data_IF_689093725506
#
_entry.id   IF_689093725506
#
_cell.length_a   1.000
_cell.length_b   1.000
_cell.length_c   1.000
_cell.angle_alpha   90.00
_cell.angle_beta   90.00
_cell.angle_gamma   90.00
#
_symmetry.space_group_name_H-M   'P 1'
#
loop_
_entity.id
_entity.type
_entity.pdbx_description
1 polymer ?
#
# COMPACT_ATOMS: atom_id res chain seq x y z
N UNK A 1 21.82 -5.07 12.58
CA UNK A 1 21.30 -3.17 13.56
C UNK A 1 20.87 -3.80 15.00
N UNK A 2 20.77 -2.88 15.93
CA UNK A 2 20.06 -3.10 17.15
C UNK A 2 18.66 -3.14 17.42
N UNK A 3 18.29 -4.17 17.84
CA UNK A 3 16.36 -4.36 17.60
C UNK A 3 15.62 -3.20 18.34
N UNK A 4 16.18 -2.22 19.24
CA UNK A 4 16.03 -1.40 20.15
C UNK A 4 15.52 0.04 19.37
N UNK A 5 16.60 0.02 18.12
CA UNK A 5 16.54 1.20 17.37
C UNK A 5 14.93 1.32 16.51
N UNK A 6 14.71 -0.21 16.73
CA UNK A 6 13.08 0.00 15.68
C UNK A 6 11.79 0.20 16.12
N UNK A 7 12.00 0.54 17.97
CA UNK A 7 10.83 0.79 18.90
C UNK A 7 10.83 2.50 18.73
N UNK A 8 11.47 2.99 17.99
CA UNK A 8 11.40 4.76 17.94
C UNK A 8 11.04 5.13 16.54
N UNK A 9 10.89 3.79 15.58
CA UNK A 9 10.50 3.90 14.10
C UNK A 9 9.41 4.07 13.21
N UNK A 10 9.58 5.12 13.00
CA UNK A 10 8.07 5.17 11.99
C UNK A 10 8.41 5.19 10.59
N UNK A 11 7.18 4.98 10.13
CA UNK A 11 6.85 5.05 8.41
C UNK A 11 8.37 5.53 7.52
N UNK A 12 8.68 6.85 8.40
CA UNK A 12 9.54 7.66 7.32
C UNK A 12 11.02 7.01 7.55
N UNK A 13 11.50 6.12 8.64
CA UNK A 13 12.33 5.76 9.04
C UNK A 13 12.48 4.92 8.08
N UNK A 14 11.87 3.53 8.10
CA UNK A 14 11.66 2.56 7.20
C UNK A 14 11.65 2.79 6.08
N UNK A 15 10.80 3.85 5.47
CA UNK A 15 11.06 4.74 3.77
C UNK A 15 12.71 5.04 4.00
N UNK A 16 13.10 5.50 4.72
CA UNK A 16 14.80 5.84 4.59
C UNK A 16 15.56 4.85 4.46
N UNK A 17 15.11 3.58 5.34
CA UNK A 17 16.06 2.54 5.35
C UNK A 17 16.38 1.79 4.12
N UNK A 18 15.00 1.57 3.23
CA UNK A 18 14.48 1.21 2.35
C UNK A 18 15.29 2.19 0.95
N UNK A 19 15.01 3.39 1.25
CA UNK A 19 15.82 4.08 -0.05
C UNK A 19 17.89 3.72 0.19
N UNK A 20 18.01 4.07 1.12
CA UNK A 20 19.56 3.83 1.41
C UNK A 20 19.79 2.25 1.37
N UNK A 21 19.25 1.25 0.75
CA UNK A 21 19.39 0.10 -0.07
C UNK A 21 19.20 0.17 -1.11
N UNK A 22 18.08 0.97 -1.75
CA UNK A 22 18.05 1.48 -3.71
C UNK A 22 19.28 2.23 -4.06
N UNK A 23 19.61 3.34 -2.88
CA UNK A 23 20.71 3.75 -3.35
C UNK A 23 22.09 2.94 -3.54
N UNK A 24 22.19 1.53 -3.78
CA UNK A 24 23.27 0.87 -3.96
C UNK A 24 22.79 0.73 -5.56
N UNK A 25 22.02 0.83 -5.99
CA UNK A 25 21.29 0.76 -7.24
C UNK A 25 20.92 1.86 -8.26
N UNK A 26 21.24 2.95 -7.76
CA UNK A 26 20.61 3.76 -8.18
C UNK A 26 21.46 4.79 -9.75
N UNK A 27 22.28 4.12 -10.01
CA UNK A 27 22.73 4.43 -11.21
C UNK A 27 22.42 3.25 -12.20
N UNK A 28 22.01 2.09 -12.11
CA UNK A 28 21.30 1.31 -12.38
C UNK A 28 19.45 1.60 -12.99
N UNK A 29 19.29 1.83 -11.93
CA UNK A 29 17.40 2.29 -12.10
C UNK A 29 17.32 3.58 -12.43
N UNK A 30 17.84 4.28 -12.02
CA UNK A 30 17.92 5.79 -12.50
C UNK A 30 18.64 6.29 -13.49
N UNK A 31 18.56 5.82 -14.69
CA UNK A 31 19.32 5.67 -15.25
C UNK A 31 19.35 6.41 -17.37
N UNK A 32 19.10 7.05 -17.45
CA UNK A 32 18.21 7.76 -18.92
C UNK A 32 18.66 6.65 -20.05
N UNK A 33 20.36 6.53 -20.12
CA UNK A 33 21.65 5.94 -20.64
C UNK A 33 21.04 4.61 -20.92
N UNK A 34 20.42 3.98 -20.01
CA UNK A 34 19.79 2.63 -19.67
C UNK A 34 18.74 2.37 -20.63
N UNK A 35 17.91 3.42 -20.29
CA UNK A 35 16.48 3.26 -21.61
C UNK A 35 16.78 3.57 -22.67
N UNK A 36 17.69 4.41 -23.23
CA UNK A 36 18.08 4.11 -24.72
C UNK A 36 18.64 2.80 -25.17
N UNK A 37 19.99 2.38 -24.30
CA UNK A 37 20.52 0.82 -24.48
C UNK A 37 19.25 0.25 -24.53
N UNK A 38 18.24 -0.34 -23.84
CA UNK A 38 17.02 -1.34 -23.88
C UNK A 38 16.16 -0.75 -25.08
N UNK A 39 15.88 0.65 -25.39
CA UNK A 39 15.27 1.30 -26.82
C UNK A 39 15.63 0.34 -27.94
N UNK A 40 17.08 0.63 -28.02
CA UNK A 40 17.83 0.30 -28.73
C UNK A 40 17.95 -1.10 -29.29
N UNK A 41 18.31 -1.66 -28.20
CA UNK A 41 17.79 -3.43 -27.89
C UNK A 41 16.59 -3.84 -28.45
N UNK A 42 15.69 -3.32 -28.01
CA UNK A 42 14.15 -3.54 -29.16
C UNK A 42 14.42 -3.53 -30.62
N UNK A 43 14.79 -2.21 -31.13
CA UNK A 43 14.89 -2.04 -32.40
C UNK A 43 15.75 -2.84 -32.95
N UNK A 44 17.19 -3.50 -32.78
CA UNK A 44 17.65 -4.10 -32.95
C UNK A 44 17.80 -6.00 -33.42
N UNK A 45 16.73 -6.51 -32.19
CA UNK A 45 16.50 -7.82 -32.60
C UNK A 45 14.94 -8.39 -33.43
N UNK A 46 15.99 -8.93 -33.94
CA UNK A 46 14.90 -9.80 -34.94
C UNK A 46 14.03 -10.55 -33.99
N UNK A 47 12.99 -11.27 -34.91
CA UNK A 47 12.29 -12.43 -34.02
C UNK A 47 12.21 -13.38 -33.83
N UNK A 48 13.63 -14.11 -34.53
CA UNK A 48 14.70 -15.00 -33.60
C UNK A 48 14.89 -14.97 -31.91
N UNK A 49 14.96 -13.70 -31.73
CA UNK A 49 15.33 -13.45 -30.36
C UNK A 49 14.18 -12.56 -29.19
N UNK A 50 12.56 -12.78 -29.67
CA UNK A 50 11.67 -12.03 -29.11
C UNK A 50 11.18 -13.18 -27.58
N UNK A 51 11.40 -14.36 -27.27
CA UNK A 51 11.68 -15.18 -26.44
C UNK A 51 12.42 -14.62 -25.60
N UNK A 52 13.56 -14.46 -25.91
CA UNK A 52 14.70 -14.32 -25.09
C UNK A 52 14.44 -12.42 -24.60
N UNK A 53 14.01 -12.07 -25.30
CA UNK A 53 14.82 -10.29 -25.24
C UNK A 53 12.61 -9.86 -24.90
N UNK A 54 11.62 -10.60 -24.57
CA UNK A 54 10.85 -10.26 -23.56
C UNK A 54 10.97 -8.92 -22.48
N UNK A 55 12.19 -9.39 -21.76
CA UNK A 55 12.51 -8.61 -20.66
C UNK A 55 13.02 -7.20 -21.02
N UNK A 56 13.86 -6.79 -22.22
CA UNK A 56 14.30 -5.48 -22.56
C UNK A 56 12.67 -4.47 -22.45
N UNK A 57 11.69 -4.85 -22.59
CA UNK A 57 10.36 -3.83 -22.47
C UNK A 57 9.79 -3.59 -21.06
N UNK A 58 9.83 -5.34 -20.21
CA UNK A 58 9.66 -4.73 -19.00
C UNK A 58 10.98 -4.08 -18.59
N UNK A 59 11.28 -4.18 -18.64
CA UNK A 59 13.04 -3.08 -17.56
C UNK A 59 12.68 -2.29 -18.46
N UNK A 60 12.32 -1.99 -19.53
CA UNK A 60 12.65 -0.76 -20.09
C UNK A 60 11.03 0.58 -18.95
N UNK A 61 10.13 -0.13 -19.07
CA UNK A 61 8.59 0.50 -18.65
C UNK A 61 8.98 0.75 -16.92
N UNK A 62 9.93 -0.15 -16.36
CA UNK A 62 10.26 -0.47 -14.89
C UNK A 62 11.33 0.48 -14.69
N UNK A 63 12.56 0.92 -15.79
CA UNK A 63 12.99 2.07 -15.56
C UNK A 63 12.03 3.79 -15.74
N UNK A 64 11.02 3.44 -16.58
CA UNK A 64 10.92 4.95 -16.54
C UNK A 64 9.68 5.09 -15.34
N UNK A 65 9.37 3.83 -14.69
CA UNK A 65 8.30 4.10 -13.13
C UNK A 65 10.09 4.67 -12.20
N UNK A 66 10.87 4.03 -12.22
CA UNK A 66 11.88 4.27 -11.53
C UNK A 66 12.39 5.62 -11.34
N UNK A 67 12.75 6.34 -12.70
CA UNK A 67 12.66 8.32 -12.77
C UNK A 67 11.64 8.56 -12.45
N UNK A 68 10.00 8.11 -12.45
CA UNK A 68 9.02 8.73 -11.53
C UNK A 68 8.87 9.18 -10.24
N UNK A 69 9.35 8.08 -10.22
CA UNK A 69 9.64 7.95 -8.08
C UNK A 69 10.79 8.76 -8.02
N UNK A 70 11.76 9.02 -8.34
CA UNK A 70 13.11 9.75 -8.14
C UNK A 70 12.64 11.19 -8.23
N UNK A 71 11.98 11.49 -9.45
CA UNK A 71 11.69 12.62 -9.42
C UNK A 71 10.32 13.45 -8.38
N UNK A 72 10.02 12.39 -8.07
CA UNK A 72 8.35 13.11 -7.23
C UNK A 72 9.22 12.64 -5.25
N UNK A 73 10.27 11.55 -5.00
CA UNK A 73 10.55 11.60 -4.03
C UNK A 73 10.16 12.51 -2.83
N UNK A 74 10.99 13.83 -3.36
CA UNK A 74 10.98 14.67 -2.46
C UNK A 74 9.21 15.48 -2.12
N UNK A 75 8.56 15.47 -2.77
CA UNK A 75 7.11 15.86 -2.56
C UNK A 75 6.48 14.73 -1.87
N UNK A 76 7.07 13.28 -2.15
CA UNK A 76 5.87 12.08 -0.89
C UNK A 76 6.85 12.31 0.48
N UNK A 77 7.94 12.74 0.92
CA UNK A 77 8.69 13.10 2.21
C UNK A 77 7.82 14.34 2.66
N UNK A 78 7.84 15.47 2.04
CA UNK A 78 6.81 16.73 1.86
C UNK A 78 5.46 16.28 2.40
N UNK A 79 4.82 15.15 1.80
CA UNK A 79 3.47 14.77 2.34
C UNK A 79 3.32 14.29 3.63
N UNK A 80 4.53 13.40 3.67
CA UNK A 80 4.20 12.87 5.48
C UNK A 80 4.85 13.69 6.21
N UNK A 81 5.54 15.09 6.31
CA UNK A 81 6.12 15.96 7.26
C UNK A 81 4.32 16.71 7.27
N UNK A 82 3.82 17.06 6.38
CA UNK A 82 2.99 17.98 6.24
C UNK A 82 1.54 16.86 7.15
N UNK A 83 1.28 15.62 7.03
CA UNK A 83 0.54 14.86 7.16
C UNK A 83 0.55 14.92 9.42
N UNK A 84 1.96 15.02 9.01
CA UNK A 84 2.74 15.04 11.08
C UNK A 84 2.72 15.61 11.25
N UNK A 85 2.60 17.36 10.66
CA UNK A 85 2.65 18.46 11.56
C UNK A 85 1.40 19.55 11.17
N UNK A 86 0.93 19.39 10.23
CA UNK A 86 -0.65 20.49 10.45
C UNK A 86 -1.89 19.90 10.49
N UNK A 87 -1.77 18.00 9.78
CA UNK A 87 -2.80 17.52 10.26
C UNK A 87 -3.19 16.74 11.20
N UNK A 88 -2.59 17.31 12.23
CA UNK A 88 -1.92 16.43 13.44
C UNK A 88 -3.40 16.45 14.63
N UNK A 89 -4.26 17.45 14.53
CA UNK A 89 -5.07 18.25 16.00
C UNK A 89 -6.21 18.19 15.73
N UNK A 90 -7.05 17.46 16.07
CA UNK A 90 -8.74 17.82 16.35
C UNK A 90 -8.79 18.63 17.92
N UNK A 91 -10.00 19.47 17.60
CA UNK A 91 -10.44 19.65 19.20
C UNK A 91 -11.53 18.72 19.62
N UNK A 92 -11.29 17.46 18.97
CA UNK A 92 -12.04 16.06 20.03
C UNK A 92 -10.85 15.56 20.68
N UNK A 93 -11.08 15.31 21.61
CA UNK A 93 -9.98 14.15 22.41
C UNK A 93 -10.35 12.52 22.28
N UNK A 94 -9.38 12.06 22.28
CA UNK A 94 -9.52 10.10 22.15
C UNK A 94 -8.36 9.65 23.05
N UNK A 95 -8.77 9.03 24.04
CA UNK A 95 -8.09 8.46 25.06
C UNK A 95 -7.22 9.54 25.81
N UNK A 96 -7.12 10.09 26.36
CA UNK A 96 -6.60 11.58 27.23
C UNK A 96 -5.72 12.44 25.66
N UNK A 97 -5.93 12.28 24.68
CA UNK A 97 -4.88 12.91 23.48
C UNK A 97 -6.08 13.41 22.55
N UNK A 98 -6.30 14.82 21.58
CA UNK A 98 -6.52 15.19 20.87
C UNK A 98 -6.29 14.31 19.64
N UNK A 99 -7.65 14.15 18.83
CA UNK A 99 -7.26 13.29 17.46
C UNK A 99 -6.75 14.02 16.60
N UNK A 100 -5.64 12.88 15.69
CA UNK A 100 -4.81 13.60 15.05
C UNK A 100 -5.00 12.40 13.84
N UNK A 101 -3.96 12.76 13.15
CA UNK A 101 -3.38 11.84 11.92
C UNK A 101 -3.24 10.14 12.05
N UNK A 102 -2.69 9.47 13.18
CA UNK A 102 -2.25 8.53 13.65
C UNK A 102 -3.42 7.79 14.27
N UNK A 103 -4.52 8.26 14.84
CA UNK A 103 -5.95 7.81 15.13
C UNK A 103 -7.71 8.75 15.55
N UNK A 104 -7.65 9.42 14.38
CA UNK A 104 -8.53 9.65 13.63
C UNK A 104 -9.64 8.47 13.55
N UNK A 105 -8.78 7.29 12.74
CA UNK A 105 -9.97 6.31 11.81
C UNK A 105 -10.38 5.58 13.11
N UNK A 106 -10.18 5.04 14.08
CA UNK A 106 -9.60 4.27 15.63
C UNK A 106 -10.60 5.62 15.89
N UNK A 107 -11.01 6.56 16.32
CA UNK A 107 -11.67 7.28 16.59
C UNK A 107 -13.04 7.09 15.91
N UNK A 108 -12.84 7.21 14.56
CA UNK A 108 -14.65 7.17 14.16
C UNK A 108 -14.93 5.77 13.74
N UNK A 109 -14.06 4.70 14.12
CA UNK A 109 -14.42 3.25 14.35
C UNK A 109 -15.02 3.07 15.28
N UNK A 110 -14.86 3.71 16.67
CA UNK A 110 -15.49 3.06 18.12
C UNK A 110 -16.19 4.74 18.18
N UNK A 111 -16.78 5.60 18.10
CA UNK A 111 -17.09 7.10 18.32
C UNK A 111 -18.47 6.34 18.25
N UNK A 112 -19.23 6.47 19.17
CA UNK A 112 -21.27 6.33 19.11
C UNK A 112 -21.40 7.55 18.34
N UNK A 113 -20.95 8.72 19.12
CA UNK A 113 -21.75 9.69 18.63
C UNK A 113 -21.69 10.23 17.03
N UNK A 114 -22.54 9.87 16.15
CA UNK A 114 -22.50 10.41 14.78
C UNK A 114 -21.71 11.77 14.65
N UNK A 115 -22.33 13.02 15.35
CA UNK A 115 -22.26 14.24 14.87
C UNK A 115 -20.58 14.41 15.59
N UNK A 116 -19.82 14.17 16.35
CA UNK A 116 -18.26 13.64 16.42
C UNK A 116 -18.06 13.19 15.58
N UNK A 117 -18.25 11.83 15.07
CA UNK A 117 -17.54 11.57 14.15
C UNK A 117 -17.60 12.46 12.63
N UNK A 118 -19.05 12.99 12.65
CA UNK A 118 -19.24 14.02 11.51
C UNK A 118 -17.71 14.93 11.47
N UNK A 119 -18.07 15.68 12.68
CA UNK A 119 -16.83 16.91 13.37
C UNK A 119 -15.62 16.35 12.32
N UNK A 120 -15.34 15.25 13.69
CA UNK A 120 -13.66 14.69 12.95
C UNK A 120 -13.45 14.51 11.39
N UNK A 121 -14.15 14.08 10.70
CA UNK A 121 -14.36 13.48 9.57
C UNK A 121 -14.29 15.11 8.57
N UNK A 122 -15.40 16.04 8.98
CA UNK A 122 -14.98 17.05 8.47
C UNK A 122 -13.93 17.76 8.60
N UNK A 123 -13.35 18.09 10.28
CA UNK A 123 -11.92 18.85 10.05
C UNK A 123 -11.20 17.82 9.37
N UNK A 124 -10.63 16.81 9.00
CA UNK A 124 -9.89 15.97 8.08
C UNK A 124 -9.83 16.57 6.76
N UNK A 125 -11.03 16.05 6.78
CA UNK A 125 -11.00 16.81 4.98
C UNK A 125 -10.82 18.45 4.80
N UNK A 126 -11.31 19.14 6.19
CA UNK A 126 -11.45 20.10 5.46
C UNK A 126 -9.51 20.46 5.35
N UNK A 127 -8.55 19.71 6.53
CA UNK A 127 -7.27 19.90 6.11
C UNK A 127 -6.31 19.34 5.11
N UNK A 128 -7.21 18.27 4.48
CA UNK A 128 -6.88 18.26 2.65
C UNK A 128 -6.55 19.13 1.99
N UNK A 129 -6.61 20.15 2.17
CA UNK A 129 -6.23 21.45 1.33
C UNK A 129 -4.79 21.80 1.64
N UNK A 130 -4.26 21.83 2.67
CA UNK A 130 -3.00 21.35 2.82
C UNK A 130 -1.55 20.68 1.91
N UNK A 131 -2.64 19.29 1.83
CA UNK A 131 -1.64 18.31 0.61
C UNK A 131 -2.16 18.29 -0.54
N UNK A 132 -3.35 19.13 -1.00
CA UNK A 132 -3.38 18.58 -2.38
C UNK A 132 -2.95 19.54 -3.78
N UNK A 133 -2.11 20.87 -3.33
CA UNK A 133 -1.14 21.34 -4.12
C UNK A 133 0.36 20.21 -3.98
N UNK A 134 0.62 19.67 -3.33
CA UNK A 134 1.94 18.52 -3.50
C UNK A 134 1.37 17.15 -4.10
N UNK A 135 0.43 16.59 -3.83
CA UNK A 135 -0.49 15.59 -4.77
C UNK A 135 -0.44 16.19 -6.37
N UNK A 136 -1.14 17.00 -6.34
CA UNK A 136 -1.28 17.62 -7.96
C UNK A 136 0.24 17.59 -8.60
N UNK A 137 0.73 18.27 -7.75
CA UNK A 137 2.45 18.15 -8.35
C UNK A 137 3.12 17.33 -8.58
N UNK A 138 2.82 16.08 -8.05
CA UNK A 138 3.34 14.88 -7.92
C UNK A 138 3.05 14.37 -9.03
N UNK A 139 1.56 14.23 -8.89
CA UNK A 139 0.53 13.68 -10.54
C UNK A 139 1.13 14.47 -11.46
N UNK A 140 1.51 15.73 -11.42
CA UNK A 140 1.66 16.46 -12.70
C UNK A 140 3.64 15.67 -13.33
N UNK A 141 3.85 15.51 -12.08
CA UNK A 141 5.50 15.33 -12.63
C UNK A 141 5.41 13.90 -13.04
N UNK A 142 4.74 13.11 -12.62
CA UNK A 142 4.57 11.14 -12.81
C UNK A 142 4.22 11.68 -14.76
N UNK A 143 3.36 12.26 -14.71
CA UNK A 143 2.78 12.62 -16.20
C UNK A 143 3.42 13.19 -17.15
N UNK A 144 4.28 13.98 -16.78
CA UNK A 144 5.27 14.20 -17.93
C UNK A 144 6.46 13.70 -17.76
N UNK A 145 6.55 12.62 -16.81
CA UNK A 145 7.72 11.14 -17.05
C UNK A 145 7.56 10.79 -18.27
N UNK A 146 6.18 9.68 -17.79
CA UNK A 146 5.35 9.25 -18.33
C UNK A 146 5.17 9.36 -20.17
N UNK A 147 4.61 10.64 -20.19
CA UNK A 147 4.74 10.92 -21.89
C UNK A 147 6.02 11.62 -22.40
N UNK A 148 6.64 12.36 -21.66
CA UNK A 148 8.04 12.16 -22.27
C UNK A 148 8.92 11.40 -22.88
N UNK A 149 9.09 10.17 -21.68
CA UNK A 149 9.49 8.87 -22.01
C UNK A 149 8.76 8.24 -22.79
N UNK A 150 7.29 8.10 -22.77
CA UNK A 150 6.59 7.48 -23.37
C UNK A 150 6.52 7.48 -24.28
N UNK A 151 6.27 9.01 -25.21
CA UNK A 151 6.40 9.53 -26.62
C UNK A 151 7.84 8.63 -27.39
N UNK A 152 8.94 9.44 -26.46
CA UNK A 152 10.25 8.68 -27.25
C UNK A 152 10.44 7.41 -27.41
N UNK A 153 9.56 6.98 -26.71
CA UNK A 153 9.61 5.18 -26.75
C UNK A 153 8.81 4.39 -27.57
N UNK A 154 7.53 5.02 -27.90
CA UNK A 154 6.57 4.25 -28.14
C UNK A 154 6.14 3.34 -27.55
N UNK A 155 5.82 4.03 -26.23
CA UNK A 155 4.60 3.43 -24.95
C UNK A 155 3.91 4.05 -24.64
N UNK A 156 2.84 3.67 -24.48
CA UNK A 156 1.42 3.99 -24.02
C UNK A 156 2.03 3.94 -22.31
N UNK A 157 1.89 4.36 -21.02
CA UNK A 157 2.30 4.35 -19.95
C UNK A 157 1.15 3.02 -18.99
N UNK A 158 0.16 3.22 -19.85
CA UNK A 158 -1.00 2.58 -18.57
C UNK A 158 -1.12 1.17 -19.72
N UNK A 159 -1.52 0.43 -20.87
CA UNK A 159 -0.85 -0.02 -21.65
C UNK A 159 0.11 -0.61 -21.36
N UNK A 160 1.50 -0.42 -21.21
CA UNK A 160 2.70 -1.38 -21.23
C UNK A 160 2.68 -1.64 -19.94
N UNK A 161 2.44 -1.08 -18.75
CA UNK A 161 1.77 -1.73 -17.41
C UNK A 161 1.35 -2.63 -17.57
N UNK A 162 -0.17 -2.55 -18.20
CA UNK A 162 -0.62 -3.96 -18.00
C UNK A 162 -0.19 -5.12 -19.31
N UNK A 163 0.26 -4.66 -19.94
CA UNK A 163 0.87 -5.64 -20.83
C UNK A 163 2.15 -6.66 -19.63
N UNK A 164 3.04 -5.58 -18.63
CA UNK A 164 3.77 -6.62 -17.77
C UNK A 164 3.02 -7.78 -17.16
N UNK A 165 1.69 -7.20 -16.64
CA UNK A 165 0.47 -7.93 -16.00
C UNK A 165 0.00 -8.97 -17.08
N UNK A 166 0.64 -9.16 -17.96
CA UNK A 166 -0.55 -9.81 -19.48
C UNK A 166 -1.44 -9.24 -19.08
N UNK A 167 -2.36 -8.62 -19.25
CA UNK A 167 -3.47 -7.96 -18.57
C UNK A 167 -3.81 -7.04 -19.68
N UNK A 168 -5.37 -7.27 -20.71
CA UNK A 168 -5.47 -6.29 -21.69
C UNK A 168 -6.07 -5.14 -20.89
N UNK A 169 -6.07 -4.22 -21.30
CA UNK A 169 -6.91 -2.63 -20.62
C UNK A 169 -8.27 -3.07 -20.97
N UNK A 170 -8.62 -2.70 -22.36
CA UNK A 170 -10.02 -3.11 -22.86
C UNK A 170 -10.49 -4.16 -22.08
N UNK A 171 -10.25 -5.98 -21.53
CA UNK A 171 -10.55 -6.78 -20.97
C UNK A 171 -10.91 -6.49 -19.12
N UNK A 172 -9.50 -5.56 -19.10
CA UNK A 172 -9.89 -5.41 -17.25
C UNK A 172 -11.31 -4.09 -17.49
N UNK A 173 -11.01 -3.00 -18.36
CA UNK A 173 -11.94 -1.75 -18.65
C UNK A 173 -13.82 -2.94 -18.11
N UNK A 174 -13.84 -3.65 -19.28
CA UNK A 174 -15.02 -4.24 -19.23
C UNK A 174 -15.56 -5.36 -18.27
N UNK A 175 -14.38 -5.65 -17.50
CA UNK A 175 -14.26 -6.75 -16.74
C UNK A 175 -15.15 -5.50 -15.43
N UNK A 176 -14.21 -4.69 -15.17
CA UNK A 176 -14.78 -3.32 -13.74
C UNK A 176 -16.12 -3.19 -14.24
N UNK A 177 -16.06 -2.94 -15.66
CA UNK A 177 -17.46 -2.41 -15.35
C UNK A 177 -18.83 -2.96 -15.60
N UNK A 178 -18.68 -4.32 -15.92
CA UNK A 178 -19.82 -5.77 -15.92
C UNK A 178 -19.70 -6.24 -14.15
N UNK A 179 -18.41 -5.86 -13.27
CA UNK A 179 -18.62 -6.68 -12.12
C UNK A 179 -19.44 -5.37 -11.62
N UNK A 180 -19.09 -3.72 -11.84
CA UNK A 180 -19.84 -2.54 -10.79
C UNK A 180 -21.30 -2.61 -11.23
N UNK A 181 -21.46 -2.82 -12.41
CA UNK A 181 -22.67 -3.02 -12.67
C UNK A 181 -23.87 -4.01 -12.01
N UNK A 182 -23.24 -5.17 -12.29
CA UNK A 182 -23.75 -6.57 -11.65
C UNK A 182 -23.77 -6.84 -9.91
N UNK A 183 -22.91 -5.89 -9.31
CA UNK A 183 -22.71 -5.62 -8.27
C UNK A 183 -23.30 -4.26 -6.97
N UNK A 184 -23.76 -3.85 -8.13
CA UNK A 184 -24.50 -1.85 -7.35
C UNK A 184 -25.62 -2.67 -6.48
N UNK A 185 -26.43 -3.17 -7.54
CA UNK A 185 -27.90 -3.41 -6.85
C UNK A 185 -27.93 -4.16 -5.51
N UNK A 186 -27.57 -5.48 -5.46
CA UNK A 186 -27.36 -6.04 -4.28
C UNK A 186 -26.59 -5.48 -3.74
N UNK A 187 -25.15 -4.94 -3.88
CA UNK A 187 -24.60 -4.17 -2.53
C UNK A 187 -25.43 -2.63 -2.04
N UNK A 188 -25.93 -2.06 -2.86
CA UNK A 188 -27.08 -0.92 -2.29
C UNK A 188 -28.24 -1.78 -1.62
N UNK A 189 -28.75 -2.59 -2.10
CA UNK A 189 -29.87 -2.98 -0.93
C UNK A 189 -29.25 -4.15 0.56
N UNK A 190 -28.20 -4.69 0.19
CA UNK A 190 -27.95 -4.88 1.33
C UNK A 190 -27.07 -3.86 2.39
N UNK A 191 -26.74 -3.16 2.21
CA UNK A 191 -26.09 -1.54 2.44
C UNK A 191 -26.97 -1.20 2.80
N UNK A 192 -28.29 -0.92 2.62
CA UNK A 192 -29.25 0.30 2.80
C UNK A 192 -30.07 -0.92 4.31
N UNK A 193 -30.03 -2.44 3.63
CA UNK A 193 -30.47 -3.50 5.58
C UNK A 193 -30.07 -3.21 6.55
N UNK A 194 -28.50 -3.60 6.44
CA UNK A 194 -27.71 -3.45 7.46
C UNK A 194 -27.67 -2.38 8.29
N UNK A 195 -27.29 -1.17 7.44
CA UNK A 195 -27.37 -0.01 7.87
C UNK A 195 -28.46 0.51 8.92
N UNK A 196 -29.70 0.19 8.12
CA UNK A 196 -30.52 0.26 9.01
C UNK A 196 -30.70 0.11 10.33
N UNK A 197 -30.58 -1.53 10.01
CA UNK A 197 -30.38 -2.29 11.37
C UNK A 197 -29.27 -1.61 12.71
N UNK A 198 -28.01 -1.78 11.74
CA UNK A 198 -27.55 -1.25 12.74
C UNK A 198 -26.98 0.34 13.56
N UNK A 199 -27.50 1.46 12.36
CA UNK A 199 -27.09 2.99 12.46
C UNK A 199 -28.56 3.31 12.64
N UNK A 200 -30.02 2.61 12.98
CA UNK A 200 -31.35 2.97 12.43
C UNK A 200 -31.48 4.21 11.14
N UNK A 201 -30.44 4.45 10.74
CA UNK A 201 -30.56 5.21 9.16
C UNK A 201 -29.87 4.73 8.31
N UNK A 202 -30.34 5.63 7.06
CA UNK A 202 -29.23 5.36 6.00
C UNK A 202 -27.24 6.00 6.37
N UNK A 203 -26.71 5.28 5.90
CA UNK A 203 -25.26 5.14 5.94
C UNK A 203 -24.76 6.71 5.55
N UNK A 204 -23.95 7.59 6.35
CA UNK A 204 -23.18 8.72 5.43
C UNK A 204 -21.78 8.17 5.22
N UNK A 205 -21.13 9.24 4.59
CA UNK A 205 -19.70 9.42 4.29
C UNK A 205 -18.83 9.37 5.37
N UNK A 206 -19.49 10.12 6.82
CA UNK A 206 -18.50 10.02 7.96
C UNK A 206 -19.06 8.36 8.95
N UNK A 207 -19.76 7.61 8.37
CA UNK A 207 -19.89 6.54 9.01
C UNK A 207 -19.18 4.97 8.66
N UNK A 208 -18.18 5.45 7.22
CA UNK A 208 -17.38 4.46 7.06
C UNK A 208 -16.25 3.36 7.92
N UNK A 209 -16.01 4.17 8.52
CA UNK A 209 -14.83 3.74 9.67
C UNK A 209 -15.87 2.78 10.66
N UNK A 210 -16.87 3.50 11.22
CA UNK A 210 -17.96 2.84 12.37
C UNK A 210 -18.84 1.76 11.91
N UNK A 211 -18.96 1.83 10.36
CA UNK A 211 -19.41 0.53 9.73
C UNK A 211 -18.91 -0.49 9.58
N UNK A 212 -18.36 0.04 8.91
CA UNK A 212 -17.20 -1.15 8.00
C UNK A 212 -16.49 -1.25 8.98
N UNK A 213 -15.26 -0.93 9.81
CA UNK A 213 -14.33 -1.26 10.90
C UNK A 213 -14.86 -1.85 11.94
N UNK A 214 -16.22 -1.54 12.30
CA UNK A 214 -16.55 -1.95 13.53
C UNK A 214 -17.58 -2.80 13.66
N UNK A 215 -19.20 -1.86 13.31
CA UNK A 215 -20.66 -2.77 13.68
C UNK A 215 -20.94 -3.89 12.94
N UNK A 216 -20.39 -3.84 11.81
CA UNK A 216 -20.52 -5.00 10.66
C UNK A 216 -19.75 -6.32 10.99
N UNK A 217 -18.91 -5.78 12.09
CA UNK A 217 -18.11 -7.26 12.71
C UNK A 217 -18.22 -7.04 14.09
N UNK A 218 -19.04 -6.53 14.72
CA UNK A 218 -18.85 -6.55 15.83
C UNK A 218 -19.60 -7.83 16.90
N UNK A 219 -19.96 -8.51 16.31
CA UNK A 219 -20.62 -10.59 16.67
C UNK A 219 -19.40 -11.15 16.64
N UNK A 220 -18.31 -10.94 15.51
CA UNK A 220 -17.11 -11.63 15.27
C UNK A 220 -15.83 -11.09 16.15
N UNK A 221 -15.92 -9.52 16.48
CA UNK A 221 -14.82 -8.97 17.11
C UNK A 221 -14.87 -9.88 18.67
N UNK A 222 -15.98 -10.64 19.54
CA UNK A 222 -15.64 -11.19 20.87
C UNK A 222 -15.05 -12.70 20.38
N UNK A 223 -14.77 -13.47 19.52
CA UNK A 223 -13.97 -14.17 19.28
C UNK A 223 -12.72 -14.23 19.12
N UNK A 224 -11.99 -13.00 18.47
CA UNK A 224 -10.81 -12.18 18.03
C UNK A 224 -10.27 -11.24 19.13
N UNK A 225 -10.79 -10.71 20.35
CA UNK A 225 -10.80 -10.06 21.07
C UNK A 225 -9.45 -10.55 21.57
N UNK A 226 -9.45 -12.12 22.48
CA UNK A 226 -8.67 -12.41 23.45
C UNK A 226 -7.62 -13.35 22.39
N UNK A 227 -7.51 -13.05 21.10
CA UNK A 227 -6.04 -13.67 20.17
C UNK A 227 -5.37 -12.90 20.31
N UNK A 228 -3.86 -12.96 20.34
CA UNK A 228 -2.91 -12.02 19.66
C UNK A 228 -3.10 -12.85 18.02
N UNK A 229 -3.21 -11.65 17.04
CA UNK A 229 -3.24 -11.59 16.04
C UNK A 229 -1.61 -12.08 15.34
N UNK A 230 -0.77 -11.63 15.63
CA UNK A 230 0.83 -11.77 15.44
C UNK A 230 1.09 -13.36 15.56
N UNK A 231 1.01 -13.74 17.04
CA UNK A 231 0.58 -15.07 17.34
C UNK A 231 0.45 -15.95 16.33
N UNK A 232 -0.92 -16.20 15.98
CA UNK A 232 -2.12 -16.77 15.57
C UNK A 232 -1.23 -16.80 13.87
N UNK A 233 -0.43 -16.03 13.26
CA UNK A 233 -0.10 -15.56 12.21
C UNK A 233 0.77 -16.15 11.76
N UNK A 234 2.07 -16.20 12.88
CA UNK A 234 3.37 -17.26 13.05
C UNK A 234 2.99 -18.40 13.46
N UNK A 235 1.62 -19.01 13.70
CA UNK A 235 1.71 -20.10 14.07
C UNK A 235 1.13 -20.82 12.77
N UNK A 236 0.25 -20.32 12.42
CA UNK A 236 -0.20 -20.84 10.80
C UNK A 236 0.45 -20.69 9.66
N UNK A 237 1.74 -19.69 9.66
CA UNK A 237 2.47 -19.70 8.55
C UNK A 237 3.65 -20.69 8.91
N UNK A 238 4.12 -20.93 9.90
CA UNK A 238 5.07 -22.05 10.80
C UNK A 238 4.12 -23.22 10.37
N UNK A 239 3.07 -23.45 10.51
CA UNK A 239 1.99 -24.73 10.19
C UNK A 239 2.32 -24.62 8.47
N UNK A 240 2.31 -24.23 8.05
CA UNK A 240 2.38 -23.98 6.12
C UNK A 240 4.02 -24.64 5.82
N UNK A 241 5.09 -24.49 7.22
CA UNK A 241 5.94 -24.73 6.43
C UNK A 241 6.56 -23.62 6.11
N UNK A 242 6.79 -22.47 6.57
CA UNK A 242 7.19 -20.93 6.05
C UNK A 242 8.12 -20.37 7.24
N UNK A 243 9.15 -20.08 6.39
CA UNK A 243 10.66 -19.91 6.97
C UNK A 243 10.35 -18.20 7.46
N UNK A 244 9.87 -18.52 8.95
CA UNK A 244 10.03 -16.53 9.41
C UNK A 244 11.12 -15.98 9.95
N UNK A 245 12.28 -16.34 10.08
CA UNK A 245 13.65 -16.29 10.20
C UNK A 245 14.07 -14.44 9.98
N UNK A 246 13.79 -14.42 8.61
CA UNK A 246 13.99 -13.05 7.79
C UNK A 246 12.78 -12.01 7.96
N UNK A 247 11.70 -12.50 8.96
CA UNK A 247 10.56 -11.29 8.79
C UNK A 247 10.66 -10.42 10.25
N UNK A 248 10.98 -9.30 10.64
CA UNK A 248 10.98 -8.82 11.54
C UNK A 248 9.08 -7.97 11.56
N UNK A 249 8.70 -8.32 13.19
CA UNK A 249 7.42 -7.69 13.30
C UNK A 249 7.33 -6.53 14.20
N UNK A 250 7.37 -5.38 14.13
CA UNK A 250 7.47 -4.15 14.83
C UNK A 250 5.40 -4.18 15.61
N UNK A 251 5.52 -4.36 16.75
CA UNK A 251 4.06 -4.67 17.61
C UNK A 251 3.67 -4.02 18.34
N UNK A 252 4.93 -3.40 18.61
CA UNK A 252 5.33 -2.27 19.52
C UNK A 252 3.65 -1.25 19.35
N UNK A 253 3.31 -1.03 20.75
CA UNK A 253 2.13 0.81 20.64
C UNK A 253 2.84 1.28 21.03
N UNK A 254 2.81 2.39 20.26
CA UNK A 254 3.16 3.68 20.41
C UNK A 254 2.90 5.00 19.66
N UNK A 255 2.42 6.13 21.00
CA UNK A 255 1.73 6.89 20.72
C UNK A 255 1.79 7.81 19.40
N UNK A 256 3.05 7.71 18.25
CA UNK A 256 3.16 8.23 17.19
C UNK A 256 3.38 7.37 16.09
N UNK A 257 3.02 6.05 16.47
CA UNK A 257 3.09 4.91 15.61
C UNK A 257 2.43 5.34 14.24
N UNK A 258 2.53 5.00 13.04
CA UNK A 258 2.09 4.67 12.17
C UNK A 258 0.86 4.16 11.37
N UNK A 259 -0.61 4.63 11.22
CA UNK A 259 -1.71 3.96 11.60
C UNK A 259 -2.11 3.34 10.65
N UNK A 260 -1.38 2.49 9.92
CA UNK A 260 -2.09 1.95 8.50
C UNK A 260 -0.77 0.65 8.77
N UNK A 261 -1.19 -0.72 8.87
CA UNK A 261 -0.17 -1.96 8.42
C UNK A 261 0.43 -1.99 7.27
N UNK A 262 1.93 -1.85 7.42
CA UNK A 262 2.79 -1.83 6.38
C UNK A 262 3.75 -3.03 5.86
N UNK A 263 3.88 -3.60 5.00
CA UNK A 263 5.32 -4.04 5.14
C UNK A 263 6.61 -3.66 4.47
N UNK A 264 7.48 -3.93 5.00
CA UNK A 264 9.02 -2.73 4.10
C UNK A 264 9.38 -3.70 3.54
N UNK A 265 10.09 -3.88 2.33
CA UNK A 265 11.32 -4.41 1.64
C UNK A 265 12.56 -3.73 1.84
N UNK A 266 12.72 -3.99 2.94
CA UNK A 266 14.22 -3.17 2.96
C UNK A 266 15.31 -3.73 2.52
N UNK A 267 15.42 -5.31 2.23
CA UNK A 267 16.38 -5.98 1.70
C UNK A 267 15.55 -7.48 1.06
N UNK A 268 15.58 -7.75 0.05
CA UNK A 268 15.05 -8.87 -0.38
C UNK A 268 15.91 -9.95 -0.58
N UNK A 269 16.13 -11.19 0.01
CA UNK A 269 14.98 -12.01 0.84
C UNK A 269 15.10 -11.69 2.13
N UNK A 270 16.44 -10.88 2.49
CA UNK A 270 17.05 -11.54 4.07
C UNK A 270 16.46 -10.08 4.99
N UNK A 271 15.70 -9.32 4.80
CA UNK A 271 15.48 -8.15 5.65
C UNK A 271 13.95 -7.39 5.24
N UNK A 272 12.98 -8.08 5.50
CA UNK A 272 11.20 -7.79 5.45
C UNK A 272 11.09 -7.81 6.84
N UNK A 273 10.09 -6.54 7.14
CA UNK A 273 9.07 -5.65 8.09
C UNK A 273 8.05 -5.51 7.85
N UNK A 274 7.08 -5.83 8.92
CA UNK A 274 5.88 -5.73 8.90
C UNK A 274 5.78 -5.04 10.01
N UNK A 275 5.49 -3.53 10.03
CA UNK A 275 4.60 -2.75 11.11
C UNK A 275 3.48 -2.99 10.76
N UNK A 276 2.94 -3.04 12.47
CA UNK A 276 1.22 -2.91 12.60
C UNK A 276 0.70 -2.35 14.04
N UNK A 277 0.01 -2.05 13.33
CA UNK A 277 -0.41 -1.17 14.79
C UNK A 277 -1.91 -1.70 15.24
N UNK A 278 -2.57 -2.19 16.56
CA UNK A 278 -3.59 -2.80 16.68
C UNK A 278 -4.93 -1.83 16.58
N UNK A 279 -5.97 -2.16 15.33
CA UNK A 279 -7.04 -1.01 15.65
C UNK A 279 -8.62 -2.04 16.14
N UNK A 280 -8.77 -2.80 15.63
CA UNK A 280 -10.15 -3.76 16.04
C UNK A 280 -9.83 -4.94 15.77
N UNK A 281 -10.33 -6.10 16.85
CA UNK A 281 -9.87 -7.35 16.57
C UNK A 281 -10.21 -8.21 15.18
N UNK A 282 -10.86 -7.94 14.54
CA UNK A 282 -11.18 -8.68 13.24
C UNK A 282 -10.10 -7.80 12.45
N UNK A 283 -9.98 -6.68 12.09
CA UNK A 283 -9.29 -6.27 10.73
C UNK A 283 -7.84 -6.36 11.93
N UNK A 284 -7.64 -6.74 12.56
CA UNK A 284 -5.95 -7.03 13.11
C UNK A 284 -5.54 -8.12 12.67
N UNK A 285 -6.65 -9.43 12.67
CA UNK A 285 -6.27 -10.51 11.92
C UNK A 285 -6.05 -9.88 10.37
N UNK A 286 -7.17 -9.53 9.79
CA UNK A 286 -6.94 -9.12 8.40
C UNK A 286 -5.67 -8.48 7.80
N UNK A 287 -5.45 -7.37 8.84
CA UNK A 287 -3.71 -6.66 8.69
C UNK A 287 -2.85 -7.22 8.78
N UNK A 288 -2.58 -7.93 9.69
CA UNK A 288 -1.68 -9.21 10.47
C UNK A 288 -1.48 -9.84 9.47
N UNK A 289 -2.55 -10.89 8.61
CA UNK A 289 -2.42 -11.98 7.65
C UNK A 289 -1.63 -11.19 6.22
N UNK A 290 -2.41 -10.24 6.04
CA UNK A 290 -2.00 -9.24 4.60
C UNK A 290 -0.83 -8.96 4.31
N UNK A 291 -0.26 -8.40 5.63
CA UNK A 291 1.10 -7.82 5.61
C UNK A 291 2.09 -8.89 5.71
N UNK A 292 1.51 -9.80 6.46
CA UNK A 292 2.76 -10.89 6.59
C UNK A 292 2.80 -11.68 4.96
N UNK A 293 1.73 -11.83 4.37
CA UNK A 293 1.64 -12.69 3.02
C UNK A 293 2.54 -11.83 1.88
N UNK A 294 2.84 -10.65 2.01
CA UNK A 294 3.37 -9.65 1.61
C UNK A 294 5.02 -10.10 2.02
N UNK A 295 5.20 -10.20 3.40
CA UNK A 295 6.17 -10.71 3.81
C UNK A 295 6.89 -11.93 3.44
N UNK A 296 6.09 -13.04 3.27
CA UNK A 296 5.92 -14.32 3.43
C UNK A 296 6.70 -14.33 1.56
N UNK A 297 5.91 -13.92 0.51
CA UNK A 297 6.50 -13.54 -0.83
C UNK A 297 7.67 -12.87 -0.96
N UNK A 298 8.40 -12.07 -0.02
CA UNK A 298 9.15 -11.41 -0.29
C UNK A 298 10.58 -11.86 0.11
N UNK A 299 10.41 -12.64 1.55
CA UNK A 299 11.03 -13.48 2.38
C UNK A 299 11.87 -15.02 1.17
N UNK A 300 10.78 -15.21 0.67
CA UNK A 300 11.05 -16.26 -0.44
C UNK A 300 11.56 -16.19 -1.84
N UNK A 301 11.47 -15.15 -2.15
CA UNK A 301 12.44 -14.69 -3.29
C UNK A 301 13.84 -15.71 -3.20
N UNK A 302 14.25 -16.23 -4.34
CA UNK A 302 15.85 -16.98 -4.90
C UNK A 302 16.70 -15.53 -4.22
N UNK A 303 17.35 -15.91 -3.60
CA UNK A 303 18.48 -14.96 -3.31
C UNK A 303 19.48 -14.69 -4.65
N UNK A 304 19.77 -15.66 -5.40
CA UNK A 304 20.57 -15.97 -6.57
C UNK A 304 19.79 -14.94 -8.13
N UNK A 305 18.34 -14.83 -7.98
CA UNK A 305 18.50 -13.88 -8.66
C UNK A 305 18.55 -12.75 -9.14
N UNK A 306 18.82 -11.93 -10.57
CA UNK A 306 19.12 -10.87 -10.76
C UNK A 306 18.10 -9.82 -10.06
N UNK A 307 18.51 -8.41 -9.69
CA UNK A 307 18.12 -7.29 -9.02
C UNK A 307 16.72 -7.35 -9.37
N UNK A 308 16.49 -7.26 -11.02
CA UNK A 308 15.03 -6.59 -11.10
C UNK A 308 13.96 -7.88 -11.42
N UNK A 309 14.16 -9.19 -11.16
CA UNK A 309 13.80 -10.27 -10.68
C UNK A 309 13.29 -10.45 -9.42
N UNK A 310 14.21 -9.40 -8.41
CA UNK A 310 14.23 -9.60 -6.76
C UNK A 310 13.01 -8.38 -6.59
N UNK A 311 12.86 -7.59 -6.79
CA UNK A 311 12.40 -6.16 -6.83
C UNK A 311 11.10 -5.68 -7.82
N UNK A 312 10.93 -6.40 -8.95
CA UNK A 312 9.80 -6.10 -9.37
C UNK A 312 8.94 -7.71 -9.78
N UNK A 313 8.09 -7.25 -8.73
CA UNK A 313 6.96 -8.11 -8.07
C UNK A 313 5.43 -7.31 -9.05
N UNK A 314 5.28 -8.26 -9.32
CA UNK A 314 3.55 -7.86 -10.35
C UNK A 314 2.68 -7.47 -8.82
N UNK A 315 2.43 -6.88 -9.27
CA UNK A 315 1.42 -5.57 -8.11
C UNK A 315 0.07 -6.87 -8.25
N UNK A 316 -0.40 -7.68 -9.08
CA UNK A 316 -1.66 -8.54 -8.86
C UNK A 316 -1.78 -9.79 -8.06
N UNK A 317 0.15 -10.11 -8.58
CA UNK A 317 0.32 -11.62 -8.23
C UNK A 317 0.60 -11.27 -6.44
N UNK A 318 1.14 -10.10 -6.26
CA UNK A 318 1.39 -9.65 -4.77
C UNK A 318 -0.11 -9.62 -3.62
N UNK A 319 -0.83 -9.07 -4.41
CA UNK A 319 -2.21 -9.22 -3.46
C UNK A 319 -3.12 -9.88 -3.86
N UNK A 320 -2.81 -10.97 -4.59
CA UNK A 320 -3.74 -12.21 -4.83
C UNK A 320 -3.49 -12.95 -3.79
N UNK A 321 -1.87 -13.60 -3.65
CA UNK A 321 -0.86 -14.53 -2.72
C UNK A 321 -2.01 -14.45 -1.23
N UNK A 322 -2.27 -12.80 -0.52
CA UNK A 322 -2.89 -12.12 0.53
C UNK A 322 -4.31 -13.04 0.47
N UNK A 323 -5.40 -13.27 -0.48
CA UNK A 323 -6.78 -13.64 -0.72
C UNK A 323 -7.08 -14.51 -0.54
N UNK A 324 -5.92 -15.98 -0.53
CA UNK A 324 -5.44 -17.47 -0.32
C UNK A 324 -5.25 -17.76 0.57
#
# INVERSE_FOLDING_TARGET
MNLNHWCDLDEQIYISETDEEYKQYAGLVYNEKLIENLAELKIRSSQIFIDFFSKPRELLVGSIEDIAYSKTKRLELELHNIRNTKIVSSRNMFKGSPVNWSNWRQFNSIEEDHEKRKDVYDEFIAKTHYITPIVVKRFSLIKEVYRDLGERYGLDPVSSYLEQEKISYSQLVEFIKSMGQRAKRPFQEALMEVSRSILGRQPEYYDDFYFFRNKVYSDFDKYFSRINPINEVKKTLTYMDFDLSKIHFDTEDRKDKYPSPICFFVRIPTDIRVLYKRETPIFDFQACFHETGHAIHASSVDPNLEYWNKYRISMGIAEISLLS
#
